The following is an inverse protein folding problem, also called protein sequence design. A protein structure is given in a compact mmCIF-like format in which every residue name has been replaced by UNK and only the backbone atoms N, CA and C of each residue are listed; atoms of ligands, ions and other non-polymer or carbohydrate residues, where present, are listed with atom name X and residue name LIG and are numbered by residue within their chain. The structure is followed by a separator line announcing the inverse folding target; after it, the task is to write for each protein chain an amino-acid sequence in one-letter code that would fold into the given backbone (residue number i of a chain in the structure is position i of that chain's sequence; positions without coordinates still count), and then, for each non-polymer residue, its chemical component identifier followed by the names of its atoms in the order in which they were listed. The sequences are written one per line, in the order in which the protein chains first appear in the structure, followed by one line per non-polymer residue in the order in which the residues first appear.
data_IF_675102325819
#
_entry.id   IF_675102325819
#
_cell.length_a   1.000
_cell.length_b   1.000
_cell.length_c   1.000
_cell.angle_alpha   90.00
_cell.angle_beta   90.00
_cell.angle_gamma   90.00
#
_symmetry.space_group_name_H-M   'P 1'
#
loop_
_entity.id
_entity.type
_entity.pdbx_description
1 polymer ?
2 non-polymer ?
3 non-polymer ?
4 non-polymer ?
5 non-polymer ?
6 water ?
#
# COMPACT_ATOMS: atom_id res chain seq x y z
N UNK A 1 25.04 14.94 18.40
CA UNK A 1 25.82 13.72 17.99
C UNK A 1 26.29 13.67 16.53
N UNK A 3 27.26 10.34 13.47
CA UNK A 3 27.43 8.90 13.21
C UNK A 3 27.78 8.66 11.73
N UNK A 4 28.42 7.51 11.44
CA UNK A 4 28.72 7.13 10.08
C UNK A 4 28.19 5.71 9.86
N UNK A 5 27.38 5.56 8.81
CA UNK A 5 26.77 4.27 8.42
C UNK A 5 27.00 4.03 6.94
N UNK A 6 26.90 2.78 6.50
CA UNK A 6 26.83 2.50 5.09
C UNK A 6 25.46 2.92 4.53
N UNK A 7 24.40 2.54 5.23
CA UNK A 7 23.04 2.74 4.82
C UNK A 7 22.23 3.34 5.94
N UNK A 8 21.48 4.40 5.60
CA UNK A 8 20.47 4.98 6.47
C UNK A 8 19.15 4.72 5.81
N UNK A 9 18.23 4.07 6.54
CA UNK A 9 16.85 3.86 6.11
C UNK A 9 15.94 4.78 6.92
N UNK A 10 15.27 5.68 6.19
CA UNK A 10 14.33 6.62 6.81
C UNK A 10 12.91 6.07 6.74
N UNK A 11 12.43 5.64 7.91
CA UNK A 11 11.11 5.08 8.06
C UNK A 11 11.11 3.63 8.47
N UNK A 12 10.24 3.31 9.44
CA UNK A 12 10.14 1.98 10.00
C UNK A 12 8.85 1.22 9.73
N UNK A 13 8.27 1.45 8.56
CA UNK A 13 7.15 0.67 8.09
C UNK A 13 7.69 -0.55 7.35
N UNK A 14 6.80 -1.30 6.68
CA UNK A 14 7.23 -2.53 5.99
C UNK A 14 8.31 -2.26 4.92
N UNK A 15 8.24 -1.13 4.23
CA UNK A 15 9.22 -0.82 3.22
C UNK A 15 10.62 -0.61 3.85
N UNK A 16 10.68 0.26 4.86
CA UNK A 16 11.92 0.53 5.54
C UNK A 16 12.51 -0.69 6.22
N UNK A 17 11.67 -1.43 6.95
CA UNK A 17 12.21 -2.57 7.66
C UNK A 17 12.73 -3.62 6.70
N UNK A 18 12.08 -3.78 5.57
CA UNK A 18 12.54 -4.71 4.55
C UNK A 18 13.86 -4.25 3.96
N UNK A 19 13.94 -2.97 3.58
CA UNK A 19 15.20 -2.43 3.07
C UNK A 19 16.32 -2.64 4.10
N UNK A 20 16.07 -2.29 5.34
CA UNK A 20 17.09 -2.37 6.39
C UNK A 20 17.55 -3.81 6.66
N UNK A 21 16.59 -4.73 6.69
CA UNK A 21 16.91 -6.14 6.92
C UNK A 21 17.85 -6.67 5.80
N UNK A 22 17.46 -6.43 4.55
CA UNK A 22 18.26 -6.90 3.42
C UNK A 22 19.60 -6.18 3.34
N UNK A 23 19.63 -4.87 3.58
CA UNK A 23 20.93 -4.16 3.63
C UNK A 23 21.88 -4.82 4.64
N UNK A 24 21.36 -5.14 5.83
CA UNK A 24 22.17 -5.74 6.89
C UNK A 24 22.58 -7.16 6.48
N UNK A 25 21.65 -7.93 5.89
CA UNK A 25 22.01 -9.28 5.40
C UNK A 25 23.12 -9.20 4.35
N UNK A 26 23.11 -8.11 3.59
CA UNK A 26 24.10 -7.87 2.54
C UNK A 26 25.42 -7.32 3.08
N UNK A 27 25.57 -7.32 4.40
CA UNK A 27 26.82 -6.95 5.05
C UNK A 27 27.04 -5.48 5.38
N UNK A 28 26.03 -4.66 5.13
CA UNK A 28 26.18 -3.21 5.20
C UNK A 28 25.80 -2.69 6.58
N UNK A 29 26.59 -1.75 7.12
CA UNK A 29 26.36 -1.18 8.45
C UNK A 29 25.17 -0.28 8.25
N UNK A 30 24.05 -0.65 8.91
CA UNK A 30 22.74 -0.09 8.60
C UNK A 30 22.06 0.49 9.82
N UNK A 31 21.49 1.69 9.66
CA UNK A 31 20.63 2.30 10.67
C UNK A 31 19.27 2.55 10.07
N UNK A 33 15.68 4.42 11.08
CA UNK A 33 15.09 5.37 12.00
C UNK A 33 13.57 5.42 11.77
N UNK A 34 12.85 5.63 12.86
CA UNK A 34 11.42 5.81 12.85
C UNK A 34 10.98 7.01 13.69
N UNK A 35 10.19 7.89 13.10
CA UNK A 35 9.73 9.13 13.72
C UNK A 35 8.88 8.87 14.97
N UNK A 36 8.00 7.91 14.87
CA UNK A 36 7.03 7.61 15.93
C UNK A 36 7.74 6.92 17.09
N UNK A 37 7.21 7.05 18.33
CA UNK A 37 7.82 6.38 19.48
C UNK A 37 7.75 4.85 19.46
N UNK A 38 6.80 4.31 18.71
CA UNK A 38 6.60 2.86 18.60
C UNK A 38 6.47 2.47 17.12
N UNK A 39 7.21 1.45 16.71
CA UNK A 39 7.07 0.84 15.39
C UNK A 39 5.64 0.28 15.30
N UNK A 40 4.95 0.57 14.23
CA UNK A 40 3.70 -0.09 13.89
C UNK A 40 2.46 0.54 14.43
N UNK A 41 2.60 1.52 15.32
CA UNK A 41 1.45 2.08 16.06
C UNK A 41 1.46 3.57 15.96
N UNK A 42 0.29 4.18 15.75
CA UNK A 42 -0.99 3.55 15.56
C UNK A 42 -1.14 2.98 14.13
N UNK A 43 -2.04 2.01 14.00
CA UNK A 43 -2.31 1.39 12.72
C UNK A 43 -3.22 2.31 11.92
N UNK A 44 -2.86 2.56 10.66
CA UNK A 44 -3.68 3.35 9.76
C UNK A 44 -3.74 2.61 8.44
N UNK A 45 -4.43 1.48 8.47
CA UNK A 45 -4.39 0.54 7.35
C UNK A 45 -5.54 -0.40 7.47
N UNK A 46 -6.01 -0.89 6.32
CA UNK A 46 -6.95 -1.98 6.22
C UNK A 46 -6.40 -3.33 6.58
N UNK A 47 -5.09 -3.46 6.52
CA UNK A 47 -4.36 -4.62 6.96
C UNK A 47 -4.52 -5.83 6.04
N UNK A 48 -5.02 -5.61 4.83
CA UNK A 48 -5.21 -6.69 3.87
C UNK A 48 -3.95 -6.97 3.07
N UNK A 49 -3.57 -8.23 2.98
CA UNK A 49 -2.35 -8.60 2.27
C UNK A 49 -2.52 -9.93 1.51
N UNK A 50 -2.26 -9.91 0.20
CA UNK A 50 -2.23 -11.17 -0.56
C UNK A 50 -1.04 -12.02 -0.15
N UNK A 51 -1.18 -13.36 -0.25
CA UNK A 51 -0.25 -14.34 0.38
C UNK A 51 1.22 -14.39 -0.13
N UNK A 52 1.34 -14.15 -1.44
CA UNK A 52 2.58 -14.37 -2.20
C UNK A 52 3.81 -13.60 -1.70
N UNK A 53 3.61 -12.38 -1.23
CA UNK A 53 4.74 -11.54 -0.82
C UNK A 53 5.49 -12.13 0.35
N UNK A 54 4.81 -12.86 1.24
CA UNK A 54 5.51 -13.41 2.40
C UNK A 54 6.55 -14.43 1.91
N UNK A 55 6.19 -15.24 0.92
CA UNK A 55 7.16 -16.17 0.33
C UNK A 55 8.25 -15.44 -0.40
N UNK A 56 7.89 -14.45 -1.22
CA UNK A 56 8.87 -13.73 -2.02
C UNK A 56 9.93 -13.04 -1.14
N UNK A 57 9.47 -12.50 0.00
CA UNK A 57 10.33 -11.75 0.93
C UNK A 57 10.88 -12.58 2.06
N UNK A 58 10.61 -13.89 2.02
CA UNK A 58 11.09 -14.78 3.08
C UNK A 58 10.68 -14.31 4.48
N UNK A 59 9.38 -14.09 4.64
CA UNK A 59 8.76 -13.78 5.93
C UNK A 59 7.83 -14.96 6.25
N UNK A 60 7.99 -15.55 7.41
CA UNK A 60 7.20 -16.76 7.78
C UNK A 60 5.85 -16.27 8.28
N UNK A 61 4.77 -16.83 7.74
CA UNK A 61 3.43 -16.50 8.18
C UNK A 61 3.33 -16.98 9.62
N UNK A 62 3.03 -16.06 10.53
CA UNK A 62 2.87 -16.40 11.94
C UNK A 62 1.59 -15.82 12.46
N UNK A 63 0.89 -16.59 13.27
CA UNK A 63 -0.41 -16.21 13.79
C UNK A 63 -0.32 -14.97 14.67
N UNK A 64 0.87 -14.67 15.21
CA UNK A 64 1.03 -13.49 16.04
C UNK A 64 0.76 -12.20 15.26
N UNK A 65 0.95 -12.19 13.95
CA UNK A 65 0.62 -11.01 13.16
C UNK A 65 -0.44 -11.20 12.09
N UNK A 66 -1.07 -12.35 12.06
CA UNK A 66 -2.15 -12.63 11.13
C UNK A 66 -3.44 -12.77 11.95
N UNK A 67 -4.38 -11.86 11.76
CA UNK A 67 -5.65 -11.94 12.48
C UNK A 67 -6.57 -12.99 11.89
N UNK A 68 -6.57 -13.07 10.55
CA UNK A 68 -7.53 -13.87 9.83
C UNK A 68 -6.99 -14.18 8.42
N UNK A 69 -7.23 -15.40 7.98
CA UNK A 69 -6.89 -15.81 6.62
C UNK A 69 -8.18 -15.76 5.84
N UNK A 70 -8.12 -15.33 4.60
CA UNK A 70 -9.33 -15.34 3.79
C UNK A 70 -9.21 -16.30 2.62
N UNK A 71 -10.32 -16.89 2.26
CA UNK A 71 -10.31 -17.83 1.13
C UNK A 71 -10.61 -17.10 -0.18
N UNK A 72 -11.18 -15.90 -0.10
CA UNK A 72 -11.48 -15.14 -1.31
C UNK A 72 -11.81 -13.69 -1.08
N UNK A 73 -12.02 -12.98 -2.18
CA UNK A 73 -12.50 -11.61 -2.20
C UNK A 73 -13.80 -11.58 -2.99
N UNK A 74 -14.73 -10.74 -2.55
CA UNK A 74 -15.99 -10.54 -3.24
C UNK A 74 -16.14 -9.06 -3.58
N UNK A 75 -16.55 -8.78 -4.81
CA UNK A 75 -16.74 -7.40 -5.27
C UNK A 75 -18.20 -7.21 -5.64
N UNK A 76 -18.87 -6.28 -4.95
CA UNK A 76 -20.27 -5.99 -5.16
C UNK A 76 -20.49 -4.74 -5.99
N UNK A 77 -21.50 -4.81 -6.85
CA UNK A 77 -21.97 -3.66 -7.57
C UNK A 77 -22.96 -2.91 -6.70
N UNK A 78 -23.38 -1.73 -7.16
CA UNK A 78 -24.32 -0.87 -6.45
C UNK A 78 -25.59 -1.58 -5.93
N UNK A 79 -26.17 -2.49 -6.69
CA UNK A 79 -27.40 -3.15 -6.28
C UNK A 79 -27.13 -4.36 -5.38
N UNK A 80 -25.86 -4.74 -5.21
CA UNK A 80 -25.44 -5.86 -4.36
C UNK A 80 -26.15 -7.18 -4.68
N UNK A 81 -26.45 -7.42 -5.95
CA UNK A 81 -27.18 -8.63 -6.40
C UNK A 81 -26.40 -9.98 -6.34
N UNK A 82 -25.36 -10.14 -7.15
CA UNK A 82 -24.42 -11.28 -7.05
C UNK A 82 -23.00 -10.68 -7.18
N UNK A 83 -22.08 -11.03 -6.27
CA UNK A 83 -20.75 -10.41 -6.38
C UNK A 83 -19.82 -11.18 -7.30
N UNK A 84 -18.81 -10.49 -7.84
CA UNK A 84 -17.66 -11.17 -8.39
C UNK A 84 -16.95 -11.81 -7.24
N UNK A 85 -16.61 -13.09 -7.39
CA UNK A 85 -15.85 -13.84 -6.40
C UNK A 85 -14.51 -14.30 -6.96
N UNK A 86 -13.44 -14.01 -6.24
CA UNK A 86 -12.11 -14.49 -6.57
C UNK A 86 -11.66 -15.41 -5.45
N UNK A 87 -11.44 -16.67 -5.79
CA UNK A 87 -10.88 -17.64 -4.85
C UNK A 87 -10.24 -18.81 -5.56
N UNK A 88 -9.20 -19.36 -4.93
CA UNK A 88 -8.40 -20.47 -5.50
C UNK A 88 -9.21 -21.68 -5.97
N UNK A 89 -8.68 -22.37 -6.98
CA UNK A 89 -9.28 -23.61 -7.50
C UNK A 89 -9.35 -24.70 -6.42
N UNK A 90 -8.31 -24.79 -5.59
CA UNK A 90 -8.21 -25.78 -4.52
C UNK A 90 -9.23 -25.52 -3.40
N UNK A 91 -9.72 -26.59 -2.77
CA UNK A 91 -10.82 -26.53 -1.79
C UNK A 91 -10.60 -25.57 -0.62
N UNK A 92 -9.63 -25.88 0.24
CA UNK A 92 -9.44 -25.12 1.48
C UNK A 92 -8.63 -23.83 1.40
N UNK A 93 -7.56 -23.83 0.57
CA UNK A 93 -6.45 -22.89 0.73
C UNK A 93 -6.75 -21.37 0.75
N UNK A 94 -5.91 -20.67 1.48
CA UNK A 94 -6.07 -19.23 1.69
C UNK A 94 -5.43 -18.46 0.53
N UNK A 95 -6.01 -17.29 0.20
CA UNK A 95 -5.49 -16.42 -0.87
C UNK A 95 -4.80 -15.18 -0.27
N UNK A 96 -5.07 -14.94 1.02
CA UNK A 96 -4.51 -13.75 1.66
C UNK A 96 -4.87 -13.69 3.11
N UNK A 97 -4.50 -12.56 3.69
CA UNK A 97 -4.54 -12.39 5.13
C UNK A 97 -5.10 -11.03 5.44
N UNK A 98 -5.73 -10.94 6.60
CA UNK A 98 -5.93 -9.66 7.27
C UNK A 98 -5.01 -9.68 8.48
N UNK A 99 -4.08 -8.74 8.48
CA UNK A 99 -3.00 -8.70 9.44
C UNK A 99 -3.40 -8.01 10.73
N UNK A 100 -2.53 -8.14 11.72
CA UNK A 100 -2.41 -7.12 12.75
C UNK A 100 -1.20 -6.28 12.32
N UNK A 101 -1.45 -5.15 11.68
CA UNK A 101 -0.37 -4.38 11.09
C UNK A 101 0.68 -3.92 12.07
N UNK A 102 0.24 -3.58 13.29
CA UNK A 102 1.19 -3.18 14.31
C UNK A 102 2.18 -4.30 14.67
N UNK A 103 1.67 -5.51 14.90
CA UNK A 103 2.52 -6.66 15.18
C UNK A 103 3.34 -7.05 13.94
N UNK A 104 2.77 -6.93 12.76
CA UNK A 104 3.51 -7.18 11.51
C UNK A 104 4.69 -6.23 11.34
N UNK A 105 4.44 -4.94 11.52
CA UNK A 105 5.52 -3.96 11.39
C UNK A 105 6.59 -4.23 12.46
N UNK A 106 6.16 -4.56 13.68
CA UNK A 106 7.13 -4.88 14.73
C UNK A 106 7.97 -6.11 14.37
N UNK A 107 7.32 -7.12 13.79
CA UNK A 107 8.01 -8.34 13.38
C UNK A 107 9.06 -8.03 12.31
N UNK A 108 8.69 -7.23 11.31
CA UNK A 108 9.65 -6.87 10.24
C UNK A 108 10.82 -6.07 10.79
N UNK A 109 10.55 -5.13 11.70
CA UNK A 109 11.62 -4.36 12.34
C UNK A 109 12.55 -5.27 13.16
N UNK A 110 11.96 -6.25 13.83
CA UNK A 110 12.73 -7.25 14.57
C UNK A 110 13.62 -8.10 13.64
N UNK A 111 13.10 -8.51 12.48
CA UNK A 111 13.93 -9.21 11.47
C UNK A 111 15.10 -8.34 11.02
N UNK A 112 14.87 -7.03 10.93
CA UNK A 112 15.94 -6.11 10.53
C UNK A 112 17.03 -6.05 11.60
N UNK A 113 16.60 -5.93 12.85
CA UNK A 113 17.52 -5.88 13.97
C UNK A 113 18.29 -7.19 14.06
N UNK A 114 17.58 -8.31 13.89
CA UNK A 114 18.25 -9.64 13.92
C UNK A 114 19.31 -9.79 12.84
N UNK A 115 19.06 -9.24 11.65
CA UNK A 115 19.99 -9.26 10.52
C UNK A 115 21.21 -8.36 10.78
N UNK A 116 21.11 -7.44 11.72
CA UNK A 116 22.21 -6.57 12.09
C UNK A 116 21.99 -5.08 11.99
N UNK A 117 20.79 -4.65 11.62
CA UNK A 117 20.54 -3.20 11.54
C UNK A 117 20.37 -2.62 12.94
N UNK A 118 20.92 -1.43 13.15
CA UNK A 118 20.54 -0.62 14.30
C UNK A 118 19.17 0.02 14.02
N UNK A 119 18.40 0.21 15.10
CA UNK A 119 17.05 0.77 14.98
C UNK A 119 16.84 1.86 16.03
N UNK A 120 16.47 3.06 15.59
CA UNK A 120 16.12 4.18 16.46
C UNK A 120 14.62 4.50 16.30
N UNK A 121 13.93 4.67 17.42
CA UNK A 121 12.55 5.10 17.44
C UNK A 121 12.50 6.50 18.03
N UNK A 122 11.35 7.16 17.88
CA UNK A 122 11.17 8.56 18.26
C UNK A 122 12.33 9.40 17.73
N UNK A 123 12.66 9.16 16.46
CA UNK A 123 13.90 9.68 15.86
C UNK A 123 13.65 10.13 14.43
N UNK A 124 12.93 11.26 14.25
CA UNK A 124 12.65 11.74 12.90
C UNK A 124 13.86 12.31 12.17
N UNK A 125 13.95 12.04 10.87
CA UNK A 125 14.80 12.81 9.97
C UNK A 125 14.20 14.21 9.88
N UNK A 126 15.07 15.21 9.90
CA UNK A 126 14.68 16.63 9.85
C UNK A 126 14.97 17.24 8.48
N UNK A 127 15.97 16.72 7.81
CA UNK A 127 16.40 17.21 6.52
C UNK A 127 17.56 16.40 6.00
N UNK A 128 18.02 16.79 4.83
CA UNK A 128 18.92 16.04 3.99
C UNK A 128 20.29 16.71 3.98
N UNK A 129 21.33 15.88 4.05
CA UNK A 129 22.72 16.30 3.91
C UNK A 129 23.23 15.82 2.53
N UNK A 130 23.88 16.73 1.82
CA UNK A 130 24.52 16.45 0.53
C UNK A 130 25.99 16.82 0.55
N UNK A 131 26.80 16.07 -0.19
CA UNK A 131 28.24 16.36 -0.28
C UNK A 131 28.83 15.60 -1.45
N UNK A 132 29.77 16.24 -2.14
CA UNK A 132 30.48 15.61 -3.25
C UNK A 132 29.50 15.10 -4.33
N UNK A 133 28.41 15.82 -4.56
CA UNK A 133 27.50 15.47 -5.64
C UNK A 133 26.47 14.38 -5.36
N UNK A 134 26.31 14.01 -4.09
CA UNK A 134 25.32 12.98 -3.74
C UNK A 134 24.66 13.29 -2.42
N UNK A 135 23.47 12.73 -2.23
CA UNK A 135 22.87 12.66 -0.89
C UNK A 135 23.85 11.88 -0.01
N UNK A 136 24.15 12.42 1.16
CA UNK A 136 25.21 11.90 2.02
C UNK A 136 24.77 11.64 3.47
N UNK A 137 23.48 11.79 3.75
CA UNK A 137 22.97 11.53 5.10
C UNK A 137 21.80 12.43 5.43
N UNK A 138 21.57 12.59 6.72
CA UNK A 138 20.41 13.32 7.26
C UNK A 138 20.76 13.89 8.61
N UNK A 139 20.14 15.02 8.93
CA UNK A 139 20.03 15.46 10.32
C UNK A 139 18.82 14.81 10.91
N UNK A 140 18.97 14.26 12.11
CA UNK A 140 17.98 13.44 12.79
C UNK A 140 17.86 13.84 14.25
N UNK A 141 16.66 13.97 14.78
CA UNK A 141 16.48 14.21 16.21
C UNK A 141 16.46 12.85 16.90
N UNK A 142 17.32 12.67 17.89
CA UNK A 142 17.43 11.39 18.60
C UNK A 142 17.81 11.70 20.06
N UNK A 143 16.97 11.26 20.99
CA UNK A 143 17.18 11.46 22.43
C UNK A 143 17.41 12.93 22.76
N UNK A 144 16.56 13.78 22.21
CA UNK A 144 16.60 15.23 22.48
C UNK A 144 17.89 15.91 22.06
N UNK A 145 18.51 15.40 21.02
CA UNK A 145 19.55 16.16 20.39
C UNK A 145 19.53 15.92 18.90
N UNK A 146 20.15 16.84 18.18
CA UNK A 146 20.31 16.76 16.73
C UNK A 146 21.54 15.96 16.42
N UNK A 147 21.38 14.88 15.67
CA UNK A 147 22.48 14.03 15.28
C UNK A 147 22.72 14.18 13.78
N UNK A 148 23.96 14.31 13.39
CA UNK A 148 24.36 14.35 11.98
C UNK A 148 24.72 12.92 11.59
N UNK A 149 23.89 12.26 10.77
CA UNK A 149 24.14 10.88 10.32
C UNK A 149 24.60 10.91 8.88
N UNK A 150 25.83 10.45 8.64
CA UNK A 150 26.38 10.35 7.30
C UNK A 150 26.23 8.92 6.84
N UNK A 151 25.77 8.74 5.63
CA UNK A 151 25.56 7.40 5.04
C UNK A 151 25.96 7.43 3.59
N UNK A 152 26.46 6.31 3.09
CA UNK A 152 26.79 6.19 1.63
C UNK A 152 25.52 6.12 0.80
N UNK A 154 21.17 6.50 1.31
CA UNK A 154 19.93 6.73 2.04
C UNK A 154 18.78 6.07 1.27
N UNK A 155 18.02 5.25 1.98
CA UNK A 155 16.81 4.66 1.45
C UNK A 155 15.65 5.31 2.19
N UNK A 156 14.86 6.11 1.49
CA UNK A 156 13.73 6.82 2.11
C UNK A 156 12.46 6.01 1.89
N UNK A 157 11.92 5.49 3.01
CA UNK A 157 10.73 4.69 3.04
C UNK A 157 9.80 5.38 4.07
N UNK A 158 9.57 6.69 3.86
CA UNK A 158 8.92 7.51 4.87
C UNK A 158 7.45 7.81 4.60
N UNK A 159 6.83 6.95 3.80
CA UNK A 159 5.40 6.88 3.68
C UNK A 159 4.80 7.96 2.77
N UNK A 160 3.46 8.06 2.85
CA UNK A 160 2.68 8.87 1.94
C UNK A 160 3.11 10.35 1.90
N UNK A 161 3.58 10.91 3.01
CA UNK A 161 4.01 12.30 2.99
C UNK A 161 5.28 12.52 2.15
N UNK A 162 6.09 11.46 2.02
CA UNK A 162 7.30 11.49 1.21
C UNK A 162 8.14 12.75 1.45
N UNK A 163 8.40 13.04 2.71
CA UNK A 163 9.14 14.25 3.09
C UNK A 163 10.57 14.24 2.61
N UNK A 164 11.26 13.10 2.80
CA UNK A 164 12.68 13.10 2.55
C UNK A 164 12.99 13.35 1.07
N UNK A 165 12.24 12.67 0.18
CA UNK A 165 12.43 12.85 -1.24
C UNK A 165 12.12 14.28 -1.63
N UNK A 166 11.08 14.85 -1.02
CA UNK A 166 10.75 16.25 -1.33
C UNK A 166 11.85 17.21 -0.87
N UNK A 167 12.33 17.01 0.35
CA UNK A 167 13.45 17.81 0.84
C UNK A 167 14.67 17.70 -0.06
N UNK A 168 14.92 16.50 -0.57
CA UNK A 168 16.08 16.25 -1.40
C UNK A 168 15.98 16.88 -2.78
N UNK A 169 14.76 17.15 -3.20
CA UNK A 169 14.48 17.85 -4.43
C UNK A 169 13.78 17.06 -5.51
N UNK A 170 13.25 15.88 -5.20
CA UNK A 170 12.47 15.08 -6.17
C UNK A 170 11.02 15.50 -6.40
N UNK A 171 10.77 16.16 -7.53
CA UNK A 171 9.44 16.67 -7.84
C UNK A 171 8.49 15.63 -8.38
N UNK A 172 9.04 14.51 -8.81
CA UNK A 172 8.26 13.46 -9.45
C UNK A 172 7.23 12.87 -8.52
N UNK A 173 7.47 12.92 -7.22
CA UNK A 173 6.54 12.35 -6.27
C UNK A 173 5.37 13.28 -5.90
N UNK A 174 5.33 14.49 -6.43
CA UNK A 174 4.21 15.40 -6.18
C UNK A 174 3.02 14.89 -6.97
N UNK A 175 1.93 14.61 -6.27
CA UNK A 175 0.76 14.04 -6.91
C UNK A 175 -0.21 15.06 -7.42
N UNK A 176 -0.82 14.75 -8.56
CA UNK A 176 -2.00 15.47 -9.01
C UNK A 176 -3.18 15.05 -8.14
N UNK A 177 -4.14 15.94 -7.98
CA UNK A 177 -5.28 15.69 -7.12
C UNK A 177 -6.05 14.48 -7.57
N UNK A 178 -6.09 14.21 -8.89
CA UNK A 178 -6.86 13.04 -9.32
C UNK A 178 -6.23 11.69 -8.96
N UNK A 179 -4.98 11.72 -8.45
CA UNK A 179 -4.27 10.51 -8.01
C UNK A 179 -4.16 10.44 -6.48
N UNK A 180 -4.92 11.26 -5.78
CA UNK A 180 -4.98 11.20 -4.32
C UNK A 180 -6.34 10.73 -3.84
N UNK A 181 -6.34 9.64 -3.08
CA UNK A 181 -7.52 9.09 -2.44
C UNK A 181 -7.47 9.48 -0.98
N UNK A 182 -8.59 10.02 -0.51
CA UNK A 182 -8.78 10.26 0.92
C UNK A 182 -9.53 9.05 1.48
N UNK A 183 -8.96 8.44 2.51
CA UNK A 183 -9.48 7.21 3.10
C UNK A 183 -9.85 7.43 4.54
N UNK A 184 -10.87 6.69 4.97
CA UNK A 184 -11.37 6.81 6.34
C UNK A 184 -11.88 5.42 6.73
N UNK A 185 -11.52 4.97 7.92
CA UNK A 185 -11.81 3.59 8.32
C UNK A 185 -12.13 3.46 9.80
N UNK A 186 -13.15 2.66 10.07
CA UNK A 186 -13.45 2.24 11.43
C UNK A 186 -12.91 0.82 11.68
N UNK A 187 -12.43 0.62 12.90
CA UNK A 187 -12.25 -0.73 13.43
C UNK A 187 -13.53 -1.04 14.21
N UNK A 189 -16.22 -3.83 16.16
CA UNK A 189 -16.36 -5.06 16.93
C UNK A 189 -17.84 -5.40 17.01
N UNK A 190 -18.13 -6.65 17.41
CA UNK A 190 -19.49 -7.15 17.48
C UNK A 190 -20.30 -6.95 16.22
N UNK A 191 -19.65 -7.11 15.07
CA UNK A 191 -20.32 -7.08 13.76
C UNK A 191 -20.52 -8.48 13.28
N UNK A 192 -21.48 -8.65 12.40
CA UNK A 192 -21.86 -9.94 11.94
C UNK A 192 -21.39 -9.94 10.49
N UNK A 193 -20.24 -10.57 10.22
CA UNK A 193 -19.65 -10.64 8.88
C UNK A 193 -19.17 -12.07 8.60
N UNK A 194 -18.82 -12.34 7.35
CA UNK A 194 -18.26 -13.66 6.95
C UNK A 194 -16.73 -13.62 6.91
N UNK A 195 -16.09 -14.25 7.92
CA UNK A 195 -14.63 -14.17 7.98
C UNK A 195 -13.83 -14.92 6.88
N UNK A 196 -14.52 -15.60 5.97
CA UNK A 196 -13.89 -16.20 4.79
C UNK A 196 -13.55 -15.23 3.65
N UNK A 197 -14.16 -14.03 3.63
CA UNK A 197 -14.09 -13.11 2.49
C UNK A 197 -13.76 -11.67 2.87
N UNK A 198 -12.87 -11.05 2.11
CA UNK A 198 -12.69 -9.58 2.12
C UNK A 198 -13.66 -9.04 1.05
N UNK A 199 -14.52 -8.13 1.45
CA UNK A 199 -15.58 -7.60 0.58
C UNK A 199 -15.29 -6.17 0.15
N UNK A 200 -15.61 -5.88 -1.11
CA UNK A 200 -15.43 -4.58 -1.75
C UNK A 200 -16.74 -4.16 -2.38
N UNK A 201 -17.13 -2.91 -2.14
CA UNK A 201 -18.39 -2.37 -2.60
C UNK A 201 -18.18 -1.18 -3.53
N UNK A 202 -18.72 -1.27 -4.74
CA UNK A 202 -18.57 -0.25 -5.76
C UNK A 202 -19.86 0.55 -5.97
N UNK A 203 -19.69 1.80 -6.38
CA UNK A 203 -20.79 2.61 -6.80
C UNK A 203 -20.77 4.02 -6.23
N UNK A 204 -21.85 4.74 -6.46
CA UNK A 204 -22.00 6.11 -6.01
C UNK A 204 -22.04 6.21 -4.47
N UNK A 205 -22.26 5.09 -3.79
CA UNK A 205 -22.04 4.97 -2.34
C UNK A 205 -20.60 5.28 -1.91
N UNK A 206 -19.64 5.18 -2.85
CA UNK A 206 -18.22 5.48 -2.62
C UNK A 206 -17.60 6.00 -3.93
N UNK A 207 -17.84 7.27 -4.25
CA UNK A 207 -17.46 7.78 -5.56
C UNK A 207 -15.96 7.73 -5.81
N UNK A 208 -15.57 7.32 -6.99
CA UNK A 208 -14.16 7.32 -7.39
C UNK A 208 -13.31 6.60 -6.34
N UNK A 209 -13.80 5.47 -5.87
CA UNK A 209 -13.07 4.62 -4.93
C UNK A 209 -13.92 3.39 -4.61
N UNK A 210 -13.97 3.02 -3.34
CA UNK A 210 -14.80 1.93 -2.94
C UNK A 210 -14.92 1.92 -1.43
N UNK A 211 -15.85 1.09 -0.95
CA UNK A 211 -15.96 0.75 0.45
C UNK A 211 -15.50 -0.69 0.62
N UNK A 212 -14.79 -0.95 1.73
CA UNK A 212 -14.33 -2.31 2.01
C UNK A 212 -14.74 -2.79 3.39
N UNK A 213 -14.82 -4.12 3.53
CA UNK A 213 -15.07 -4.76 4.81
C UNK A 213 -14.08 -5.91 4.89
N UNK A 214 -13.10 -5.79 5.78
CA UNK A 214 -12.06 -6.84 5.95
C UNK A 214 -12.21 -7.49 7.29
N UNK A 215 -12.65 -8.74 7.31
CA UNK A 215 -12.86 -9.38 8.61
C UNK A 215 -11.59 -9.81 9.27
N UNK A 216 -11.56 -9.63 10.60
CA UNK A 216 -10.43 -9.98 11.43
C UNK A 216 -10.67 -11.21 12.29
N UNK A 217 -11.85 -11.82 12.18
CA UNK A 217 -12.25 -12.88 13.09
C UNK A 217 -12.97 -12.38 14.33
N UNK A 218 -13.71 -13.28 14.98
CA UNK A 218 -14.33 -13.01 16.29
C UNK A 218 -15.18 -11.73 16.34
N UNK A 219 -15.92 -11.50 15.27
CA UNK A 219 -16.84 -10.38 15.20
C UNK A 219 -16.21 -9.03 14.92
N UNK A 221 -13.96 -6.35 12.31
CA UNK A 221 -13.71 -6.04 10.90
C UNK A 221 -13.21 -4.64 10.77
N UNK A 222 -12.38 -4.44 9.76
CA UNK A 222 -12.01 -3.11 9.30
C UNK A 222 -12.99 -2.69 8.21
N UNK A 223 -13.65 -1.54 8.40
CA UNK A 223 -14.72 -1.10 7.50
C UNK A 223 -14.38 0.32 7.09
N UNK A 224 -14.09 0.50 5.82
CA UNK A 224 -13.58 1.78 5.34
C UNK A 224 -14.12 2.24 4.01
N UNK A 225 -13.83 3.50 3.72
CA UNK A 225 -14.15 4.12 2.46
C UNK A 225 -12.89 4.84 1.96
N UNK A 226 -12.71 4.84 0.65
CA UNK A 226 -11.70 5.68 -0.02
C UNK A 226 -12.37 6.38 -1.18
N UNK A 227 -12.14 7.69 -1.34
CA UNK A 227 -12.69 8.46 -2.46
C UNK A 227 -11.65 9.47 -2.96
N UNK A 228 -11.55 9.61 -4.29
CA UNK A 228 -10.66 10.61 -4.87
C UNK A 228 -11.02 11.98 -4.32
N UNK A 229 -10.03 12.80 -3.99
CA UNK A 229 -10.27 14.09 -3.35
C UNK A 229 -11.04 15.06 -4.24
N UNK A 230 -11.04 14.81 -5.53
CA UNK A 230 -11.84 15.63 -6.44
C UNK A 230 -13.34 15.34 -6.39
N UNK A 231 -13.72 14.25 -5.73
CA UNK A 231 -15.12 13.85 -5.68
C UNK A 231 -15.74 14.14 -4.33
N UNK A 232 -15.23 13.53 -3.27
CA UNK A 232 -15.76 13.82 -1.95
C UNK A 232 -14.98 14.98 -1.33
N UNK A 233 -15.74 16.02 -1.00
CA UNK A 233 -15.22 17.35 -0.70
C UNK A 233 -14.33 17.35 0.54
N UNK A 234 -14.90 17.06 1.70
CA UNK A 234 -14.08 17.06 2.92
C UNK A 234 -14.26 15.75 3.67
N UNK A 235 -13.48 15.55 4.73
CA UNK A 235 -13.51 14.27 5.44
C UNK A 235 -14.83 14.04 6.22
N UNK A 236 -15.56 15.09 6.56
CA UNK A 236 -16.85 14.91 7.26
C UNK A 236 -17.84 14.30 6.26
N UNK A 237 -17.80 14.76 5.02
CA UNK A 237 -18.65 14.20 3.96
C UNK A 237 -18.25 12.72 3.72
N UNK A 238 -16.95 12.46 3.69
CA UNK A 238 -16.44 11.08 3.56
C UNK A 238 -16.98 10.17 4.67
N UNK A 239 -16.91 10.65 5.91
CA UNK A 239 -17.45 9.92 7.05
C UNK A 239 -18.96 9.69 6.89
N UNK A 240 -19.69 10.71 6.41
CA UNK A 240 -21.12 10.55 6.19
C UNK A 240 -21.43 9.43 5.17
N UNK A 241 -20.67 9.35 4.08
CA UNK A 241 -20.85 8.27 3.10
C UNK A 241 -20.66 6.91 3.80
N UNK A 242 -19.59 6.78 4.58
CA UNK A 242 -19.34 5.49 5.27
C UNK A 242 -20.43 5.17 6.31
N UNK A 243 -20.85 6.19 7.08
CA UNK A 243 -21.90 5.98 8.07
C UNK A 243 -23.22 5.55 7.44
N UNK A 244 -23.56 6.13 6.29
CA UNK A 244 -24.76 5.74 5.60
C UNK A 244 -24.67 4.30 5.14
N UNK A 245 -23.51 3.92 4.63
CA UNK A 245 -23.28 2.53 4.23
C UNK A 245 -23.48 1.60 5.43
N UNK A 246 -22.86 1.90 6.57
CA UNK A 246 -22.99 1.07 7.77
C UNK A 246 -24.48 0.96 8.23
N UNK A 247 -25.18 2.10 8.24
CA UNK A 247 -26.61 2.17 8.59
C UNK A 247 -27.44 1.24 7.72
N UNK A 248 -27.08 1.17 6.44
CA UNK A 248 -27.85 0.37 5.48
C UNK A 248 -27.43 -1.11 5.45
N UNK A 249 -26.49 -1.50 6.31
CA UNK A 249 -26.03 -2.91 6.41
C UNK A 249 -26.20 -3.43 7.85
N UNK A 250 -27.30 -4.19 8.10
CA UNK A 250 -27.65 -4.51 9.48
C UNK A 250 -26.59 -5.21 10.28
N UNK A 251 -25.80 -6.03 9.61
CA UNK A 251 -24.71 -6.78 10.26
C UNK A 251 -23.57 -5.87 10.72
N UNK A 252 -23.45 -4.70 10.09
CA UNK A 252 -22.49 -3.69 10.51
C UNK A 252 -23.07 -2.69 11.52
N UNK A 253 -24.30 -2.25 11.26
CA UNK A 253 -25.00 -1.30 12.15
C UNK A 253 -25.07 -1.73 13.63
N UNK A 254 -25.19 -3.04 13.88
CA UNK A 254 -25.28 -3.57 15.25
C UNK A 254 -23.98 -3.54 16.06
N UNK A 255 -22.86 -3.26 15.38
CA UNK A 255 -21.56 -3.23 15.99
C UNK A 255 -21.18 -1.92 16.61
N UNK A 256 -19.99 -1.88 17.21
CA UNK A 256 -19.44 -0.66 17.79
C UNK A 256 -18.09 -0.39 17.10
N UNK A 257 -17.76 0.89 16.92
CA UNK A 257 -16.42 1.24 16.48
C UNK A 257 -15.51 1.50 17.68
N UNK A 258 -14.25 1.07 17.59
CA UNK A 258 -13.26 1.27 18.63
C UNK A 258 -12.08 2.14 18.15
N UNK A 259 -12.01 2.42 16.85
CA UNK A 259 -10.96 3.25 16.26
C UNK A 259 -11.52 3.90 15.00
N UNK A 260 -11.06 5.10 14.71
CA UNK A 260 -11.41 5.82 13.48
C UNK A 260 -10.14 6.39 13.00
N UNK A 261 -9.72 6.00 11.79
CA UNK A 261 -8.45 6.52 11.24
C UNK A 261 -8.71 7.13 9.89
N UNK A 262 -7.84 8.05 9.51
CA UNK A 262 -7.88 8.65 8.19
C UNK A 262 -6.46 8.61 7.61
N UNK A 263 -6.37 8.67 6.29
CA UNK A 263 -5.06 8.72 5.67
C UNK A 263 -5.21 8.87 4.20
N UNK A 264 -4.09 9.11 3.55
CA UNK A 264 -4.04 9.24 2.11
C UNK A 264 -3.42 8.02 1.46
N UNK A 265 -3.90 7.75 0.26
CA UNK A 265 -3.44 6.70 -0.59
C UNK A 265 -3.12 7.32 -1.98
N UNK A 266 -2.01 7.00 -2.60
CA UNK A 266 -1.76 7.44 -3.97
C UNK A 266 -2.27 6.37 -4.92
N UNK A 267 -2.76 6.80 -6.10
CA UNK A 267 -3.19 5.85 -7.15
C UNK A 267 -2.64 6.31 -8.49
N UNK A 268 -1.34 6.51 -8.51
CA UNK A 268 -0.65 7.06 -9.65
C UNK A 268 0.04 6.01 -10.52
N UNK A 269 0.26 6.40 -11.76
CA UNK A 269 1.23 5.73 -12.61
C UNK A 269 2.60 5.78 -11.94
N UNK A 270 3.49 4.85 -12.29
CA UNK A 270 4.86 4.91 -11.79
C UNK A 270 5.49 6.27 -12.17
N UNK A 271 6.17 6.86 -11.17
CA UNK A 271 6.78 8.19 -11.18
C UNK A 271 8.28 8.05 -11.28
N UNK A 273 12.00 10.47 -11.84
CA UNK A 273 12.92 9.61 -11.10
C UNK A 273 12.46 9.41 -9.67
N UNK A 274 12.86 8.30 -9.07
CA UNK A 274 12.67 8.07 -7.63
C UNK A 274 14.01 7.85 -6.92
N UNK A 275 15.05 8.41 -7.54
CA UNK A 275 16.41 8.33 -7.05
C UNK A 275 17.14 9.62 -7.40
N UNK A 277 21.76 10.46 -6.95
CA UNK A 277 22.97 9.83 -6.34
C UNK A 277 22.87 9.88 -4.83
N UNK A 278 23.03 8.71 -4.22
CA UNK A 278 22.92 8.57 -2.75
C UNK A 278 21.55 8.32 -2.18
N UNK A 279 20.51 8.26 -2.99
CA UNK A 279 19.12 8.22 -2.50
C UNK A 279 18.20 7.38 -3.36
N UNK A 281 13.98 6.05 -3.14
CA UNK A 281 12.69 6.02 -2.46
C UNK A 281 12.01 4.68 -2.65
N UNK A 282 11.33 4.23 -1.58
CA UNK A 282 10.69 2.95 -1.48
C UNK A 282 9.25 3.13 -1.02
N UNK A 283 8.39 2.22 -1.46
CA UNK A 283 7.03 2.13 -0.92
C UNK A 283 6.16 3.32 -1.22
N UNK A 284 5.39 3.72 -0.23
CA UNK A 284 4.46 4.86 -0.45
C UNK A 284 5.22 6.12 -0.84
N UNK A 285 6.41 6.33 -0.26
CA UNK A 285 7.21 7.51 -0.58
C UNK A 285 7.51 7.56 -2.10
N UNK A 286 7.61 6.39 -2.77
CA UNK A 286 7.87 6.30 -4.19
C UNK A 286 6.62 6.23 -5.05
N UNK A 287 5.45 6.36 -4.41
CA UNK A 287 4.16 6.34 -5.07
C UNK A 287 3.87 4.99 -5.71
N UNK A 288 4.21 3.91 -5.01
CA UNK A 288 4.07 2.56 -5.57
C UNK A 288 2.83 1.80 -5.13
N UNK A 289 1.88 2.48 -4.50
CA UNK A 289 0.57 1.90 -4.25
C UNK A 289 -0.12 1.57 -5.57
N UNK A 290 -0.75 0.40 -5.61
CA UNK A 290 -1.47 -0.07 -6.80
C UNK A 290 -2.66 0.85 -7.13
N UNK A 291 -2.70 1.43 -8.34
CA UNK A 291 -3.75 2.42 -8.64
C UNK A 291 -5.17 1.91 -8.63
N UNK A 292 -5.38 0.59 -8.79
CA UNK A 292 -6.75 0.06 -8.79
C UNK A 292 -7.15 -0.52 -7.42
N UNK A 293 -6.22 -1.09 -6.68
CA UNK A 293 -6.57 -1.66 -5.37
C UNK A 293 -6.36 -0.74 -4.18
N UNK A 294 -5.47 0.25 -4.30
CA UNK A 294 -5.05 1.08 -3.17
C UNK A 294 -4.11 0.37 -2.19
N UNK A 295 -3.68 -0.83 -2.56
CA UNK A 295 -2.79 -1.63 -1.69
C UNK A 295 -1.32 -1.29 -1.91
N UNK A 296 -0.61 -1.05 -0.83
CA UNK A 296 0.79 -0.70 -0.90
C UNK A 296 1.71 -1.52 0.01
N UNK A 297 1.17 -2.41 0.86
CA UNK A 297 2.04 -3.14 1.80
C UNK A 297 3.04 -4.03 0.99
N UNK A 298 2.51 -4.87 0.10
CA UNK A 298 3.36 -5.77 -0.69
C UNK A 298 4.36 -4.99 -1.53
N UNK A 299 3.90 -3.88 -2.11
CA UNK A 299 4.77 -3.11 -2.99
C UNK A 299 5.86 -2.40 -2.23
N UNK A 300 5.59 -2.03 -0.98
CA UNK A 300 6.61 -1.44 -0.13
C UNK A 300 7.69 -2.50 0.19
N UNK A 301 7.27 -3.72 0.47
CA UNK A 301 8.22 -4.81 0.76
C UNK A 301 9.06 -5.14 -0.50
N UNK A 302 8.44 -5.28 -1.67
CA UNK A 302 9.17 -5.54 -2.92
C UNK A 302 10.17 -4.46 -3.20
N UNK A 303 9.72 -3.21 -3.15
CA UNK A 303 10.64 -2.12 -3.46
C UNK A 303 11.77 -2.00 -2.44
N UNK A 304 11.50 -2.27 -1.16
CA UNK A 304 12.56 -2.28 -0.16
C UNK A 304 13.64 -3.31 -0.53
N UNK A 306 14.38 -4.48 -3.54
CA UNK A 306 15.12 -4.01 -4.70
C UNK A 306 16.09 -2.90 -4.37
N UNK A 307 15.67 -1.99 -3.49
CA UNK A 307 16.54 -0.92 -3.06
C UNK A 307 17.77 -1.45 -2.33
N UNK A 308 17.59 -2.43 -1.46
CA UNK A 308 18.70 -3.02 -0.72
C UNK A 308 19.67 -3.67 -1.73
N UNK A 309 19.13 -4.37 -2.72
CA UNK A 309 19.94 -5.08 -3.72
C UNK A 309 20.86 -4.12 -4.46
N UNK A 310 20.30 -3.02 -4.95
CA UNK A 310 21.10 -2.08 -5.72
C UNK A 310 22.04 -1.29 -4.81
N UNK A 311 21.59 -1.00 -3.60
CA UNK A 311 22.43 -0.36 -2.58
C UNK A 311 23.68 -1.18 -2.33
N UNK A 312 23.53 -2.50 -2.23
CA UNK A 312 24.69 -3.38 -2.05
C UNK A 312 25.68 -3.22 -3.22
N UNK A 313 25.17 -3.26 -4.45
CA UNK A 313 26.03 -3.13 -5.63
C UNK A 313 26.72 -1.78 -5.66
N UNK A 314 25.99 -0.72 -5.30
CA UNK A 314 26.54 0.62 -5.27
C UNK A 314 27.68 0.74 -4.28
N UNK A 315 27.49 0.27 -3.05
CA UNK A 315 28.50 0.42 -2.02
C UNK A 315 29.73 -0.47 -2.28
N UNK A 316 29.48 -1.70 -2.69
CA UNK A 316 30.58 -2.61 -3.01
C UNK A 316 31.46 -2.14 -4.16
N UNK A 317 30.90 -1.33 -5.07
CA UNK A 317 31.71 -0.78 -6.16
C UNK A 317 32.01 0.72 -6.00
N UNK A 318 31.58 1.30 -4.87
CA UNK A 318 31.60 2.77 -4.63
C UNK A 318 31.20 3.54 -5.88
N UNK A 319 30.04 3.15 -6.41
CA UNK A 319 29.49 3.78 -7.60
C UNK A 319 28.11 4.27 -7.24
N UNK A 320 27.99 5.60 -7.08
CA UNK A 320 26.74 6.23 -6.65
C UNK A 320 26.17 7.09 -7.79
N UNK A 321 26.65 6.84 -9.00
CA UNK A 321 26.27 7.58 -10.20
C UNK A 321 24.80 7.41 -10.53
N UNK A 322 24.26 8.37 -11.31
CA UNK A 322 22.90 8.17 -11.80
C UNK A 322 22.69 6.84 -12.52
N UNK A 323 23.70 6.37 -13.26
CA UNK A 323 23.60 5.10 -13.95
C UNK A 323 23.40 3.92 -12.97
N UNK A 326 19.91 4.15 -11.43
CA UNK A 326 18.94 3.75 -12.46
C UNK A 326 18.75 2.25 -12.52
N UNK A 327 19.66 1.45 -11.94
CA UNK A 327 19.40 0.02 -11.86
C UNK A 327 18.23 -0.30 -10.94
N UNK A 328 18.08 0.49 -9.88
CA UNK A 328 16.91 0.37 -8.99
C UNK A 328 15.65 0.79 -9.73
N UNK A 329 15.75 1.92 -10.43
CA UNK A 329 14.61 2.39 -11.25
C UNK A 329 14.19 1.35 -12.28
N UNK A 330 15.15 0.67 -12.92
CA UNK A 330 14.84 -0.38 -13.88
C UNK A 330 14.08 -1.56 -13.28
N UNK A 331 14.51 -1.99 -12.08
CA UNK A 331 13.78 -3.05 -11.38
C UNK A 331 12.34 -2.64 -11.06
N UNK A 332 12.17 -1.41 -10.58
CA UNK A 332 10.85 -0.90 -10.26
C UNK A 332 9.94 -0.82 -11.52
N UNK A 333 10.48 -0.27 -12.59
CA UNK A 333 9.73 -0.18 -13.86
C UNK A 333 9.37 -1.56 -14.39
N UNK A 334 10.34 -2.47 -14.39
CA UNK A 334 10.04 -3.83 -14.86
C UNK A 334 8.93 -4.51 -14.08
N UNK A 335 8.89 -4.29 -12.75
CA UNK A 335 7.90 -4.91 -11.90
C UNK A 335 6.54 -4.22 -12.01
N UNK A 336 6.56 -2.89 -12.10
CA UNK A 336 5.33 -2.12 -11.87
C UNK A 336 4.84 -1.21 -12.97
N UNK A 337 5.70 -0.79 -13.88
CA UNK A 337 5.29 0.29 -14.80
C UNK A 337 4.05 -0.06 -15.66
N UNK A 338 4.11 -1.16 -16.39
CA UNK A 338 2.99 -1.57 -17.26
C UNK A 338 1.74 -1.92 -16.44
N UNK A 339 1.92 -2.61 -15.32
CA UNK A 339 0.78 -2.96 -14.48
C UNK A 339 0.08 -1.71 -13.93
N UNK A 340 0.87 -0.75 -13.48
CA UNK A 340 0.30 0.45 -12.89
C UNK A 340 -0.27 1.37 -13.97
N UNK A 341 0.28 1.32 -15.18
CA UNK A 341 -0.31 2.08 -16.27
C UNK A 341 -1.71 1.53 -16.61
N UNK A 342 -1.81 0.21 -16.78
CA UNK A 342 -3.09 -0.46 -16.99
C UNK A 342 -4.07 -0.10 -15.87
N UNK A 343 -3.62 -0.26 -14.62
CA UNK A 343 -4.49 -0.05 -13.49
C UNK A 343 -4.92 1.41 -13.35
N UNK A 344 -4.04 2.35 -13.70
CA UNK A 344 -4.36 3.77 -13.62
C UNK A 344 -5.43 4.10 -14.67
N UNK A 345 -5.24 3.60 -15.90
CA UNK A 345 -6.25 3.81 -16.94
C UNK A 345 -7.58 3.21 -16.47
N UNK A 346 -7.51 2.01 -15.90
CA UNK A 346 -8.75 1.35 -15.44
C UNK A 346 -9.46 2.18 -14.37
N UNK A 347 -8.72 2.68 -13.38
CA UNK A 347 -9.39 3.41 -12.30
C UNK A 347 -9.96 4.75 -12.79
N UNK A 348 -9.27 5.39 -13.74
CA UNK A 348 -9.78 6.66 -14.30
C UNK A 348 -11.10 6.43 -15.02
N UNK A 349 -11.16 5.35 -15.78
CA UNK A 349 -12.40 5.00 -16.47
C UNK A 349 -13.50 4.56 -15.51
N UNK A 350 -13.15 3.71 -14.54
CA UNK A 350 -14.15 3.22 -13.60
C UNK A 350 -14.83 4.34 -12.82
N UNK A 351 -14.10 5.41 -12.49
CA UNK A 351 -14.64 6.58 -11.77
C UNK A 351 -15.78 7.28 -12.52
N UNK A 353 -18.09 5.77 -14.40
CA UNK A 353 -19.22 4.88 -14.72
C UNK A 353 -20.42 5.04 -13.80
N UNK A 354 -21.62 4.98 -14.40
CA UNK A 354 -22.87 5.07 -13.65
C UNK A 354 -23.10 3.80 -12.83
N UNK A 355 -24.00 3.89 -11.87
CA UNK A 355 -24.34 2.72 -11.06
C UNK A 355 -24.92 1.60 -11.92
N UNK A 356 -25.80 1.96 -12.85
CA UNK A 356 -26.32 0.98 -13.82
C UNK A 356 -25.24 0.22 -14.58
N UNK A 357 -24.27 0.96 -15.13
CA UNK A 357 -23.14 0.34 -15.82
C UNK A 357 -22.31 -0.58 -14.91
N UNK A 358 -22.05 -0.12 -13.69
CA UNK A 358 -21.32 -0.95 -12.73
C UNK A 358 -22.10 -2.24 -12.43
N UNK A 359 -23.42 -2.12 -12.24
CA UNK A 359 -24.26 -3.31 -11.99
C UNK A 359 -24.14 -4.27 -13.17
N UNK A 360 -24.19 -3.73 -14.40
CA UNK A 360 -24.08 -4.57 -15.60
C UNK A 360 -22.75 -5.29 -15.65
N UNK A 361 -21.66 -4.56 -15.38
CA UNK A 361 -20.32 -5.15 -15.43
C UNK A 361 -20.16 -6.27 -14.39
N UNK A 362 -20.67 -6.05 -13.17
CA UNK A 362 -20.51 -7.05 -12.11
C UNK A 362 -21.36 -8.29 -12.44
N UNK A 363 -22.56 -8.07 -12.97
CA UNK A 363 -23.42 -9.16 -13.42
C UNK A 363 -22.69 -10.05 -14.42
N UNK A 364 -22.04 -9.43 -15.39
CA UNK A 364 -21.31 -10.15 -16.44
C UNK A 364 -20.08 -10.89 -15.92
N UNK A 365 -19.23 -10.23 -15.14
CA UNK A 365 -18.03 -10.87 -14.62
C UNK A 365 -18.39 -11.97 -13.60
N UNK A 366 -19.45 -11.76 -12.81
CA UNK A 366 -19.79 -12.71 -11.76
C UNK A 366 -20.47 -13.98 -12.25
N UNK A 367 -20.45 -14.21 -13.56
CA UNK A 367 -21.00 -15.44 -14.14
C UNK A 367 -20.13 -16.67 -13.84
N UNK A 368 -18.82 -16.47 -13.76
CA UNK A 368 -17.87 -17.51 -13.33
C UNK A 368 -17.04 -17.00 -12.15
N UNK A 369 -16.79 -17.89 -11.17
CA UNK A 369 -15.83 -17.64 -10.09
C UNK A 369 -14.46 -17.51 -10.71
N UNK A 370 -13.73 -16.45 -10.37
CA UNK A 370 -12.38 -16.25 -10.89
C UNK A 370 -11.39 -16.96 -9.96
N UNK A 371 -10.60 -17.88 -10.52
CA UNK A 371 -9.67 -18.70 -9.74
C UNK A 371 -8.24 -18.20 -9.86
N UNK A 372 -8.01 -17.21 -10.72
CA UNK A 372 -6.77 -16.42 -10.68
C UNK A 372 -7.04 -15.18 -9.84
N UNK A 373 -6.31 -15.06 -8.73
CA UNK A 373 -6.55 -14.03 -7.74
C UNK A 373 -5.80 -12.77 -8.16
N UNK A 374 -6.34 -12.05 -9.14
CA UNK A 374 -5.65 -10.86 -9.64
C UNK A 374 -6.59 -9.87 -10.29
N UNK A 375 -6.16 -8.62 -10.29
CA UNK A 375 -6.87 -7.56 -11.02
C UNK A 375 -6.85 -7.87 -12.51
N UNK A 376 -5.72 -8.40 -13.00
CA UNK A 376 -5.58 -8.80 -14.41
C UNK A 376 -6.70 -9.75 -14.84
N UNK A 377 -7.04 -10.71 -13.98
CA UNK A 377 -8.10 -11.68 -14.28
C UNK A 377 -9.47 -11.01 -14.37
N UNK A 378 -9.73 -10.03 -13.50
CA UNK A 378 -10.98 -9.24 -13.57
C UNK A 378 -11.03 -8.44 -14.89
N UNK A 379 -9.94 -7.74 -15.21
CA UNK A 379 -9.85 -6.91 -16.43
C UNK A 379 -10.00 -7.75 -17.71
N UNK A 380 -9.35 -8.91 -17.76
CA UNK A 380 -9.47 -9.82 -18.89
C UNK A 380 -10.90 -10.35 -19.09
N UNK A 381 -11.57 -10.70 -17.99
CA UNK A 381 -12.98 -11.13 -18.06
C UNK A 381 -13.86 -10.01 -18.61
N UNK A 382 -13.56 -8.76 -18.23
CA UNK A 382 -14.28 -7.60 -18.79
C UNK A 382 -13.91 -7.41 -20.27
N UNK A 383 -12.61 -7.41 -20.58
CA UNK A 383 -12.15 -7.29 -21.95
C UNK A 383 -12.89 -8.26 -22.87
N UNK A 384 -13.03 -9.51 -22.42
CA UNK A 384 -13.65 -10.56 -23.23
C UNK A 384 -15.16 -10.42 -23.34
N UNK A 385 -15.86 -10.49 -22.19
CA UNK A 385 -17.32 -10.52 -22.16
C UNK A 385 -18.01 -9.17 -22.39
N UNK A 386 -17.31 -8.07 -22.12
CA UNK A 386 -17.88 -6.72 -22.23
C UNK A 386 -16.83 -5.73 -22.78
N UNK A 387 -16.34 -5.96 -24.02
CA UNK A 387 -15.24 -5.13 -24.55
C UNK A 387 -15.53 -3.62 -24.63
N UNK A 388 -16.81 -3.24 -24.73
CA UNK A 388 -17.22 -1.83 -24.83
C UNK A 388 -16.66 -0.96 -23.70
N UNK A 389 -16.79 -1.44 -22.45
CA UNK A 389 -16.37 -0.69 -21.25
C UNK A 389 -14.85 -0.62 -21.04
N UNK A 390 -14.08 -1.44 -21.75
CA UNK A 390 -12.62 -1.51 -21.57
C UNK A 390 -11.80 -1.31 -22.86
N UNK A 391 -12.30 -0.51 -23.80
CA UNK A 391 -11.58 -0.25 -25.05
C UNK A 391 -10.28 0.53 -24.80
N UNK A 392 -10.32 1.43 -23.81
CA UNK A 392 -9.14 2.22 -23.41
C UNK A 392 -7.94 1.37 -22.94
N UNK A 393 -8.22 0.19 -22.38
CA UNK A 393 -7.19 -0.74 -21.91
C UNK A 393 -6.76 -1.75 -22.97
N UNK A 394 -7.11 -1.50 -24.23
CA UNK A 394 -6.85 -2.45 -25.35
C UNK A 394 -5.45 -3.08 -25.33
N UNK A 395 -4.41 -2.25 -25.39
CA UNK A 395 -3.02 -2.74 -25.41
C UNK A 395 -2.53 -3.26 -24.07
N UNK A 396 -3.27 -2.96 -23.00
CA UNK A 396 -2.82 -3.13 -21.62
C UNK A 396 -3.40 -4.37 -20.91
N UNK A 397 -4.36 -5.07 -21.54
CA UNK A 397 -4.79 -6.43 -21.11
C UNK A 397 -4.87 -7.38 -22.31
#
# INVERSE_FOLDING_TARGET
GXETYDVLVVGGGPGGSTAARYAAKYGLKTLXIEKRPEIGSPVRCGEGLSKGILNEADIKADRSFIANEVKGARIYGPSEKRPIILQSEKAGNEVGYVLERDKFDKHLAALAAKAGADVWVKSPALGVIKENGKVAGAKIRHNNEIVDVRAKXVIAADGFESEFGRWAGLKSVILARNDIISALQYRXINVDVDPDYTDFYLGSIAPAGYIWVFPKGEGXANVGIGSSINWIHNRFELKNYLDRFIENHPGLKKGQDIQLVTGGVSVSKVKXPITXPGLXLVGDAARLIDPITGGGIANAIVSGXYAAQVTKEAIESNDYSPQXXQKYEKLIKERFERKHLRNWVAKEKLAXLSDDTLDKLVDIVSEQVLTTISVEAILKAIAEKYPEVVKELEDLI
#
